data_IF_905617314808
#
_entry.id   IF_905617314808
#
_cell.length_a   1.000
_cell.length_b   1.000
_cell.length_c   1.000
_cell.angle_alpha   90.00
_cell.angle_beta   90.00
_cell.angle_gamma   90.00
#
_symmetry.space_group_name_H-M   'P 1'
#
loop_
_entity.id
_entity.type
_entity.pdbx_description
1 polymer ?
#
# COMPACT_ATOMS: atom_id res chain seq x y z
N UNK A 1 0.26 13.62 6.13
CA UNK A 1 -0.26 13.25 6.58
C UNK A 1 -1.60 13.94 7.64
N UNK A 2 -3.31 13.36 7.41
CA UNK A 2 -3.73 14.46 7.99
C UNK A 2 -4.35 13.41 9.13
N UNK A 3 -4.87 14.16 9.91
CA UNK A 3 -5.77 14.01 11.31
C UNK A 3 -6.16 12.32 11.33
N UNK A 4 -7.34 12.09 10.05
CA UNK A 4 -7.71 11.35 9.52
C UNK A 4 -6.97 10.01 9.71
N UNK A 5 -5.64 10.06 8.87
CA UNK A 5 -4.84 8.95 8.16
C UNK A 5 -4.47 8.95 9.31
N UNK A 6 -3.54 9.43 10.33
CA UNK A 6 -2.64 9.52 11.45
C UNK A 6 -3.03 8.26 12.63
N UNK A 7 -4.88 8.51 12.64
CA UNK A 7 -5.67 7.96 13.52
C UNK A 7 -5.81 6.54 13.01
N UNK A 8 -5.89 6.48 11.27
CA UNK A 8 -5.87 5.19 10.88
C UNK A 8 -4.79 4.19 11.57
N UNK A 9 -3.48 4.85 11.17
CA UNK A 9 -2.20 4.23 11.63
C UNK A 9 -1.38 4.01 12.79
N UNK A 10 -2.33 4.84 14.03
CA UNK A 10 -2.39 4.57 15.08
C UNK A 10 -2.98 3.04 15.79
N UNK A 11 -3.97 2.99 15.29
CA UNK A 11 -5.46 2.14 15.32
C UNK A 11 -4.48 0.62 14.58
N UNK A 12 -4.11 0.92 13.44
CA UNK A 12 -3.32 -0.51 12.73
C UNK A 12 -2.04 -1.10 13.25
N UNK A 13 -1.54 0.05 14.00
CA UNK A 13 -0.16 -0.35 14.69
C UNK A 13 -0.31 -0.65 16.19
N UNK A 14 -1.16 -0.34 16.79
CA UNK A 14 -1.46 -0.66 18.41
C UNK A 14 -2.63 -2.49 18.24
N UNK A 15 -3.28 -2.38 17.05
CA UNK A 15 -3.74 -3.94 16.61
C UNK A 15 -2.57 -4.83 16.50
N UNK A 16 -1.79 -4.66 16.13
CA UNK A 16 -0.60 -5.50 15.50
C UNK A 16 0.86 -5.75 16.93
N UNK A 17 0.63 -4.66 17.64
CA UNK A 17 1.73 -4.98 18.35
C UNK A 17 0.94 -5.80 19.71
N UNK A 18 -0.29 -5.31 19.91
CA UNK A 18 -1.06 -6.54 20.42
C UNK A 18 -1.39 -7.89 20.23
N UNK A 19 -1.31 -7.99 18.99
CA UNK A 19 -1.58 -9.46 18.64
C UNK A 19 -0.10 -10.52 18.33
N UNK A 20 1.07 -9.28 18.55
CA UNK A 20 2.30 -9.71 18.41
C UNK A 20 3.08 -10.41 20.30
N UNK A 21 1.87 -9.41 20.98
CA UNK A 21 2.58 -9.22 22.44
C UNK A 21 3.50 -8.34 22.42
N UNK A 22 3.86 -7.75 21.54
CA UNK A 22 4.58 -6.15 21.83
C UNK A 22 4.27 -5.37 22.70
N UNK A 23 5.30 -5.13 23.38
CA UNK A 23 5.61 -4.01 25.02
C UNK A 23 4.65 -2.55 24.62
N UNK A 24 3.82 -1.87 25.08
CA UNK A 24 2.64 -1.01 24.36
C UNK A 24 3.98 0.21 25.24
N UNK A 25 4.75 0.66 24.25
CA UNK A 25 5.63 2.08 24.41
C UNK A 25 5.40 2.76 23.38
N UNK A 26 5.22 4.21 23.63
CA UNK A 26 5.38 5.12 22.69
C UNK A 26 6.54 5.05 21.29
N UNK A 27 7.99 4.27 21.85
CA UNK A 27 9.22 3.87 20.87
C UNK A 27 8.37 2.87 19.85
N UNK A 28 7.77 1.81 20.16
CA UNK A 28 7.26 0.35 19.79
C UNK A 28 6.18 0.99 19.48
N UNK A 29 5.12 1.79 19.49
CA UNK A 29 4.06 2.19 18.31
C UNK A 29 4.52 2.93 17.66
N UNK A 30 5.76 3.90 17.15
CA UNK A 30 6.34 4.59 16.72
C UNK A 30 6.82 3.75 15.58
N UNK A 31 7.93 2.47 15.76
CA UNK A 31 7.98 1.88 14.97
C UNK A 31 7.29 0.76 14.32
N UNK A 32 6.23 0.87 14.89
CA UNK A 32 5.03 -0.30 14.54
C UNK A 32 4.25 0.43 13.29
N UNK A 33 4.01 2.14 13.87
CA UNK A 33 3.72 2.74 12.58
C UNK A 33 4.17 3.35 11.53
N UNK A 34 5.40 3.26 12.24
CA UNK A 34 6.53 3.77 10.36
C UNK A 34 6.41 2.23 9.52
N UNK A 35 6.72 1.00 9.96
CA UNK A 35 6.44 -0.18 9.52
C UNK A 35 5.29 -0.48 8.92
N UNK A 36 4.39 -0.10 9.00
CA UNK A 36 2.76 -0.07 8.69
C UNK A 36 2.53 0.88 7.30
N UNK A 37 3.35 1.88 7.70
CA UNK A 37 3.25 2.98 6.00
C UNK A 37 3.95 2.40 5.13
N UNK A 38 5.31 1.89 5.86
CA UNK A 38 6.31 1.64 4.81
C UNK A 38 5.60 0.27 3.72
N UNK A 39 4.96 -0.68 4.96
CA UNK A 39 3.91 -1.70 4.06
C UNK A 39 2.97 -1.47 2.92
N UNK A 40 2.37 -0.57 3.35
CA UNK A 40 0.81 0.42 2.93
C UNK A 40 1.74 1.06 1.44
N UNK A 41 2.80 1.74 1.70
CA UNK A 41 3.46 2.47 0.47
C UNK A 41 3.83 1.61 -0.76
N UNK A 42 4.63 0.23 0.21
CA UNK A 42 4.91 -0.61 -1.08
C UNK A 42 3.66 -0.79 -1.84
N UNK A 43 2.53 -0.84 -1.24
CA UNK A 43 1.46 -1.98 -1.70
C UNK A 43 1.23 -0.89 -2.84
N UNK A 44 0.91 0.26 -2.49
CA UNK A 44 0.69 1.31 -3.80
C UNK A 44 1.19 1.75 -4.48
N UNK A 45 2.95 1.67 -4.67
CA UNK A 45 3.94 1.48 -5.47
C UNK A 45 3.81 0.37 -6.14
N UNK A 46 3.26 -0.98 -5.94
CA UNK A 46 3.00 -1.88 -6.63
C UNK A 46 1.77 -1.83 -7.67
N UNK A 47 0.76 -1.21 -6.86
CA UNK A 47 -0.40 -0.75 -8.03
C UNK A 47 0.02 -0.16 -8.99
N UNK A 48 0.73 0.99 -8.94
CA UNK A 48 1.06 2.03 -9.63
C UNK A 48 1.86 1.54 -11.18
N UNK A 49 3.07 0.69 -10.51
CA UNK A 49 3.73 -0.11 -11.39
C UNK A 49 3.15 -1.30 -12.44
N UNK A 50 2.42 -2.00 -12.13
CA UNK A 50 1.10 -2.85 -12.72
C UNK A 50 0.29 -1.77 -13.81
N UNK A 51 -0.35 -0.71 -13.26
CA UNK A 51 -0.80 -0.06 -13.90
C UNK A 51 -0.46 0.69 -15.03
N UNK A 52 0.59 1.26 -14.87
CA UNK A 52 1.59 1.58 -15.89
C UNK A 52 1.90 0.42 -17.08
N UNK A 53 2.56 -0.47 -16.61
CA UNK A 53 2.46 -1.82 -17.70
C UNK A 53 1.39 -2.03 -18.12
N UNK A 54 0.01 -2.38 -17.66
CA UNK A 54 -1.16 -2.67 -18.52
C UNK A 54 -1.26 -1.73 -19.56
N UNK A 55 -1.13 -0.23 -19.20
CA UNK A 55 -1.48 0.71 -19.99
C UNK A 55 -0.29 0.70 -21.02
N UNK A 56 1.08 0.67 -20.82
CA UNK A 56 1.67 0.75 -21.83
C UNK A 56 1.78 -0.36 -23.01
N UNK A 57 0.90 -1.72 -22.80
CA UNK A 57 0.53 -2.28 -23.67
C UNK A 57 -0.68 -1.99 -24.33
N UNK A 58 -1.46 -0.93 -24.09
CA UNK A 58 -2.95 -0.84 -24.85
C UNK A 58 -2.95 0.27 -24.77
N UNK A 59 -2.33 1.43 -24.76
CA UNK A 59 -1.99 2.42 -24.97
C UNK A 59 -1.46 3.27 -25.55
N UNK A 60 -1.49 4.11 -26.83
CA UNK A 60 -0.02 5.23 -27.18
C UNK A 60 0.00 6.33 -26.35
N UNK A 61 -0.63 6.82 -25.51
CA UNK A 61 -1.03 7.55 -24.20
C UNK A 61 -1.33 7.44 -23.45
N UNK A 62 -1.12 7.69 -22.33
CA UNK A 62 -1.07 7.51 -20.80
C UNK A 62 -2.21 8.85 -20.24
N UNK A 63 -3.55 8.78 -19.87
CA UNK A 63 -3.51 9.75 -18.75
C UNK A 63 -3.64 9.46 -17.15
N UNK A 64 -3.76 10.49 -16.87
CA UNK A 64 -4.03 10.56 -15.51
C UNK A 64 -4.56 9.97 -14.59
N UNK A 65 -6.30 9.74 -15.33
CA UNK A 65 -7.63 9.48 -14.96
C UNK A 65 -7.67 7.91 -15.53
N UNK A 66 -6.77 7.02 -16.66
CA UNK A 66 -6.68 6.23 -16.85
C UNK A 66 -5.90 5.39 -15.82
N UNK A 67 -4.96 6.16 -15.77
CA UNK A 67 -3.80 5.13 -14.23
C UNK A 67 -4.31 5.30 -13.13
N UNK A 68 -5.42 6.14 -12.80
CA UNK A 68 -6.17 6.32 -11.54
C UNK A 68 -7.05 4.91 -11.28
N UNK A 69 -7.86 4.65 -12.82
CA UNK A 69 -9.20 4.28 -12.77
C UNK A 69 -8.28 2.40 -12.45
N UNK A 70 -6.79 2.36 -13.81
CA UNK A 70 -6.33 0.80 -13.39
C UNK A 70 -6.07 0.97 -12.42
N UNK A 71 -5.70 1.36 -11.35
CA UNK A 71 -4.87 1.68 -9.76
C UNK A 71 -6.29 1.06 -9.02
N UNK A 72 -7.81 1.70 -9.10
CA UNK A 72 -8.78 1.67 -8.48
C UNK A 72 -9.43 0.06 -8.79
N UNK A 73 -8.68 -0.57 -10.09
CA UNK A 73 -9.51 -1.79 -10.27
C UNK A 73 -8.65 -3.00 -9.63
N UNK A 74 -7.17 -3.17 -9.51
CA UNK A 74 -6.07 -3.77 -9.29
C UNK A 74 -6.39 -4.50 -8.22
N UNK A 75 -6.76 -3.78 -7.11
CA UNK A 75 -7.25 -4.33 -5.56
C UNK A 75 -8.38 -5.45 -5.75
N UNK A 76 -9.24 -5.37 -6.77
CA UNK A 76 -10.63 -6.39 -7.01
C UNK A 76 -10.03 -7.59 -7.83
N UNK A 77 -8.66 -7.81 -7.96
CA UNK A 77 -8.41 -8.64 -9.21
C UNK A 77 -6.90 -9.67 -8.02
N UNK A 78 -6.22 -8.40 -7.62
CA UNK A 78 -5.17 -9.10 -7.28
C UNK A 78 -4.94 -9.23 -5.57
N UNK A 79 -4.27 -10.01 -4.83
CA UNK A 79 -4.34 -9.83 -3.37
C UNK A 79 -2.82 -8.88 -2.91
N UNK A 80 -2.70 -8.51 -1.99
CA UNK A 80 -1.94 -7.33 -1.48
C UNK A 80 -0.17 -7.94 -1.48
N UNK A 81 0.08 -9.38 -1.45
CA UNK A 81 0.67 -10.20 -1.72
C UNK A 81 1.33 -10.65 -3.31
N UNK A 82 0.22 -10.76 -4.20
CA UNK A 82 0.42 -11.49 -5.62
C UNK A 82 1.24 -10.08 -6.14
N UNK A 83 0.26 -8.79 -5.94
CA UNK A 83 0.34 -7.67 -6.67
C UNK A 83 2.24 -7.25 -6.33
N UNK A 84 2.31 -7.58 -4.98
CA UNK A 84 4.24 -7.11 -4.35
C UNK A 84 5.15 -8.02 -5.52
N UNK A 85 4.75 -9.29 -5.83
CA UNK A 85 4.98 -9.90 -6.35
C UNK A 85 5.43 -10.13 -8.01
N UNK A 86 4.23 -9.26 -8.77
CA UNK A 86 3.97 -9.11 -9.86
C UNK A 86 5.14 -8.22 -10.18
N UNK A 87 5.07 -7.02 -9.57
CA UNK A 87 5.11 -5.63 -9.54
C UNK A 87 7.35 -5.89 -9.23
N UNK A 88 7.86 -6.89 -9.10
CA UNK A 88 9.01 -7.42 -8.55
C UNK A 88 9.26 -7.77 -9.84
N UNK A 89 8.52 -8.65 -10.84
CA UNK A 89 8.72 -8.85 -11.98
C UNK A 89 8.93 -8.28 -13.16
N UNK A 90 8.46 -6.72 -13.27
CA UNK A 90 8.46 -5.77 -14.21
C UNK A 90 9.73 -4.64 -14.09
#
# INVERSE_FOLDING_TARGET
MNKVECKKYIRSAFRKMKNQNKSMTPQNLAIEMERTIKEETSIYIAYGKIAMHLLNKSATEITAKQLATEIDVIPTVYNNREIILNAEKL
#
